data_IF_108616866689
#
_entry.id   IF_108616866689
#
_cell.length_a   1.000
_cell.length_b   1.000
_cell.length_c   1.000
_cell.angle_alpha   90.00
_cell.angle_beta   90.00
_cell.angle_gamma   90.00
#
_symmetry.space_group_name_H-M   'P 1'
#
loop_
_entity.id
_entity.type
_entity.pdbx_description
1 polymer ?
#
# COMPACT_ATOMS: atom_id res chain seq x y z
N UNK A 1 -12.30 -68.08 -26.54
CA UNK A 1 -13.48 -66.86 -25.78
C UNK A 1 -12.16 -66.59 -24.58
N UNK A 2 -11.78 -65.26 -25.54
CA UNK A 2 -11.32 -64.52 -25.12
C UNK A 2 -11.36 -63.64 -23.75
N UNK A 3 -10.60 -63.91 -22.98
CA UNK A 3 -11.69 -62.94 -21.15
C UNK A 3 -10.34 -61.85 -21.23
N UNK A 4 -11.17 -60.33 -21.84
CA UNK A 4 -9.88 -59.33 -21.80
C UNK A 4 -9.73 -58.98 -20.00
N UNK A 5 -8.29 -58.40 -20.17
CA UNK A 5 -8.20 -57.98 -18.87
C UNK A 5 -8.11 -56.47 -19.01
N UNK A 6 -9.05 -55.45 -17.87
CA UNK A 6 -9.25 -54.13 -18.10
C UNK A 6 -8.09 -53.72 -17.19
N UNK A 7 -7.60 -52.51 -17.69
CA UNK A 7 -6.48 -51.98 -17.40
C UNK A 7 -6.84 -50.68 -16.76
N UNK A 8 -6.94 -50.59 -15.20
CA UNK A 8 -7.39 -49.26 -14.61
C UNK A 8 -5.99 -48.57 -14.65
N UNK A 9 -6.34 -47.32 -15.18
CA UNK A 9 -5.36 -46.26 -15.99
C UNK A 9 -6.07 -45.25 -14.49
N UNK A 10 -4.66 -45.47 -13.85
CA UNK A 10 -4.42 -44.29 -12.46
C UNK A 10 -3.98 -42.87 -12.95
N UNK A 11 -4.60 -41.88 -13.46
CA UNK A 11 -4.41 -40.68 -13.67
C UNK A 11 -3.78 -39.58 -12.57
N UNK A 12 -2.26 -39.71 -12.19
CA UNK A 12 -2.13 -38.74 -11.72
C UNK A 12 -2.20 -37.56 -12.29
N UNK A 13 -2.87 -36.71 -11.49
CA UNK A 13 -3.49 -35.51 -11.40
C UNK A 13 -2.37 -34.57 -10.80
N UNK A 14 -1.20 -33.90 -11.77
CA UNK A 14 -0.05 -33.07 -11.45
C UNK A 14 -0.55 -32.04 -10.52
N UNK A 15 -0.86 -31.50 -9.56
CA UNK A 15 -0.69 -30.21 -9.46
C UNK A 15 0.85 -29.66 -9.58
N UNK A 16 0.43 -28.74 -10.37
CA UNK A 16 1.66 -27.96 -10.66
C UNK A 16 1.56 -26.21 -9.58
N UNK A 17 1.54 -26.43 -8.46
CA UNK A 17 1.84 -25.32 -8.09
C UNK A 17 2.36 -24.34 -8.73
N UNK A 18 1.80 -22.77 -9.02
CA UNK A 18 2.67 -22.12 -10.12
C UNK A 18 3.00 -21.25 -8.40
N UNK A 19 4.53 -21.44 -8.66
CA UNK A 19 5.44 -20.60 -7.94
C UNK A 19 4.71 -18.86 -7.91
N UNK A 20 3.91 -18.29 -7.31
CA UNK A 20 3.47 -17.01 -7.81
C UNK A 20 4.63 -16.25 -7.73
N UNK A 21 5.00 -15.49 -9.19
CA UNK A 21 6.18 -14.59 -8.52
C UNK A 21 5.24 -13.30 -8.46
N UNK A 22 5.26 -12.34 -7.50
CA UNK A 22 5.09 -11.43 -7.09
C UNK A 22 5.26 -10.13 -8.20
N UNK A 23 4.28 -9.31 -8.59
CA UNK A 23 4.48 -8.38 -9.76
C UNK A 23 5.33 -7.57 -9.28
N UNK A 24 6.52 -6.75 -10.00
CA UNK A 24 7.19 -5.72 -10.30
C UNK A 24 6.62 -4.42 -10.03
N UNK A 25 5.85 -3.87 -10.48
CA UNK A 25 4.76 -2.87 -10.56
C UNK A 25 3.09 -3.11 -9.78
N UNK A 26 2.75 -2.53 -9.14
CA UNK A 26 0.94 -2.49 -8.57
C UNK A 26 0.15 -1.86 -10.00
N UNK A 27 -0.23 -2.69 -10.80
CA UNK A 27 -0.82 -1.79 -11.83
C UNK A 27 -2.35 -2.15 -11.90
N UNK A 28 -3.04 -0.97 -11.62
CA UNK A 28 -4.66 -0.93 -11.75
C UNK A 28 -5.37 -0.11 -13.22
N UNK A 29 -5.87 -0.71 -13.87
CA UNK A 29 -6.23 -0.07 -15.18
C UNK A 29 -5.53 0.06 -15.92
N UNK A 30 -4.66 -0.83 -16.23
CA UNK A 30 -3.33 -0.75 -16.83
C UNK A 30 -2.07 0.56 -16.98
N UNK A 31 -2.64 1.21 -16.03
CA UNK A 31 -2.02 1.93 -15.07
C UNK A 31 -1.03 1.74 -13.54
N UNK A 32 0.04 2.34 -13.89
CA UNK A 32 1.28 1.79 -12.44
C UNK A 32 0.89 2.99 -11.70
N UNK A 33 0.87 2.46 -10.56
CA UNK A 33 0.77 3.44 -9.45
C UNK A 33 1.74 3.89 -9.05
N UNK A 34 1.87 5.19 -8.99
CA UNK A 34 3.37 6.08 -8.73
C UNK A 34 3.41 5.77 -7.11
N UNK A 35 4.74 5.74 -6.97
CA UNK A 35 5.34 5.85 -5.12
C UNK A 35 4.28 7.01 -4.49
N UNK A 36 4.21 7.67 -4.92
CA UNK A 36 3.37 8.90 -3.73
C UNK A 36 2.07 8.60 -3.65
N UNK A 37 1.66 8.29 -3.87
CA UNK A 37 0.03 7.67 -3.97
C UNK A 37 0.06 6.45 -2.53
N UNK A 38 0.98 6.04 -2.21
CA UNK A 38 1.18 5.81 -0.95
C UNK A 38 1.57 6.63 0.26
N UNK A 39 0.19 6.67 1.10
CA UNK A 39 0.32 7.16 2.09
C UNK A 39 1.16 7.18 3.58
N UNK A 40 2.31 7.24 3.45
CA UNK A 40 3.10 6.95 4.87
C UNK A 40 3.28 7.80 6.23
N UNK A 41 3.29 7.30 7.29
CA UNK A 41 3.13 8.17 8.45
C UNK A 41 4.28 9.30 8.65
N UNK A 42 4.28 10.37 9.15
CA UNK A 42 5.45 11.28 8.71
C UNK A 42 6.07 10.83 10.06
N UNK A 43 7.59 11.35 10.05
CA UNK A 43 8.56 10.99 11.18
C UNK A 43 8.25 11.52 12.44
N UNK A 44 7.43 12.59 12.44
CA UNK A 44 6.31 13.14 13.84
C UNK A 44 5.63 12.84 13.51
N UNK A 45 4.72 11.54 12.90
CA UNK A 45 3.44 11.44 13.29
C UNK A 45 2.21 12.21 13.16
N UNK A 46 2.44 13.30 13.16
CA UNK A 46 1.44 14.40 12.96
C UNK A 46 0.55 14.25 12.03
N UNK A 47 0.47 13.73 10.73
CA UNK A 47 -0.41 13.20 9.88
C UNK A 47 -0.88 12.20 10.29
N UNK A 48 -0.94 10.89 11.09
CA UNK A 48 -1.68 10.39 11.37
C UNK A 48 -2.67 10.94 13.00
N UNK A 49 -1.75 12.06 13.74
CA UNK A 49 -2.57 12.40 14.67
C UNK A 49 -3.44 13.58 14.16
N UNK A 50 -3.18 14.33 13.28
CA UNK A 50 -4.73 15.06 12.58
C UNK A 50 -6.19 14.21 12.17
N UNK A 51 -5.54 13.03 11.75
CA UNK A 51 -6.94 11.90 11.69
C UNK A 51 -7.62 11.49 12.95
N UNK A 52 -6.54 11.27 14.29
CA UNK A 52 -7.22 10.93 15.74
C UNK A 52 -8.39 12.04 15.70
N UNK A 53 -7.35 13.08 15.99
CA UNK A 53 -8.30 14.66 16.54
C UNK A 53 -9.66 14.78 15.51
N UNK A 54 -9.51 14.65 13.99
CA UNK A 54 -10.72 14.74 13.10
C UNK A 54 -11.48 13.71 13.53
N UNK A 55 -11.48 12.47 13.98
CA UNK A 55 -12.01 11.40 14.01
C UNK A 55 -12.38 10.52 15.56
N UNK A 56 -11.52 11.84 16.40
CA UNK A 56 -11.59 11.28 17.68
C UNK A 56 -11.28 9.55 17.92
N UNK A 57 -10.59 9.50 17.65
CA UNK A 57 -9.78 8.09 17.84
C UNK A 57 -8.40 8.25 18.80
N UNK A 58 -8.54 7.25 19.90
CA UNK A 58 -8.24 7.49 21.28
C UNK A 58 -7.35 6.54 21.69
N UNK A 59 -7.27 5.49 20.59
CA UNK A 59 -5.97 4.68 20.50
C UNK A 59 -4.73 5.03 19.46
N UNK A 60 -4.42 5.62 19.89
CA UNK A 60 -3.38 6.65 19.21
C UNK A 60 -2.10 5.65 18.15
N UNK A 61 -1.71 4.49 19.11
CA UNK A 61 -0.38 3.57 19.06
C UNK A 61 -0.67 2.60 18.08
N UNK A 62 -2.43 2.08 18.44
CA UNK A 62 -3.05 1.14 17.78
C UNK A 62 -3.57 1.64 16.24
N UNK A 63 -3.88 3.14 16.11
CA UNK A 63 -3.88 3.47 14.93
C UNK A 63 -2.93 3.61 14.33
N UNK A 64 -2.15 4.20 14.35
CA UNK A 64 -0.64 4.21 13.90
C UNK A 64 -0.05 2.95 13.48
N UNK A 65 -0.27 1.82 13.85
CA UNK A 65 0.09 -0.13 13.58
C UNK A 65 -0.69 -0.26 12.99
N UNK A 66 -2.13 -0.20 12.99
CA UNK A 66 -3.15 -1.00 12.06
C UNK A 66 -3.86 0.07 11.85
N UNK A 67 -4.33 1.28 10.48
CA UNK A 67 -4.93 2.33 10.11
C UNK A 67 -6.28 1.15 9.18
N UNK A 68 -5.97 0.49 9.31
CA UNK A 68 -6.85 -0.77 8.22
C UNK A 68 -8.31 -0.94 9.19
N UNK A 69 -7.50 -0.73 10.52
CA UNK A 69 -9.51 -1.49 11.02
C UNK A 69 -10.39 -0.18 11.69
N UNK A 70 -9.80 0.79 11.36
CA UNK A 70 -10.67 2.22 11.93
C UNK A 70 -11.74 2.76 10.58
N UNK A 71 -10.66 2.19 9.05
CA UNK A 71 -11.47 2.55 8.14
C UNK A 71 -13.44 1.78 8.05
N UNK A 72 -14.28 2.52 7.91
CA UNK A 72 -15.54 1.89 7.55
C UNK A 72 -16.49 1.87 9.40
N UNK A 73 -15.52 2.52 10.79
CA UNK A 73 -15.54 2.56 11.58
C UNK A 73 -15.54 3.53 12.20
N UNK A 74 -14.04 4.58 13.33
CA UNK A 74 -13.63 5.66 13.10
C UNK A 74 -14.45 6.48 12.31
N UNK A 75 -13.21 6.08 11.29
CA UNK A 75 -13.01 6.90 9.69
C UNK A 75 -14.14 6.68 8.94
N UNK A 76 -14.92 7.25 8.54
CA UNK A 76 -16.42 7.12 8.13
C UNK A 76 -16.30 7.87 6.47
N UNK A 77 -15.09 8.08 6.45
CA UNK A 77 -14.55 9.41 5.26
C UNK A 77 -13.47 8.66 4.24
N UNK A 78 -13.23 8.62 3.21
CA UNK A 78 -12.28 8.33 2.69
C UNK A 78 -11.83 9.74 2.21
N UNK A 79 -12.09 10.63 2.03
CA UNK A 79 -12.08 12.47 1.39
C UNK A 79 -10.65 12.44 2.56
N UNK A 80 -9.98 13.64 1.97
CA UNK A 80 -8.90 14.35 2.85
C UNK A 80 -9.34 15.39 4.16
N UNK A 81 -8.90 15.35 4.71
CA UNK A 81 -9.02 16.10 5.45
C UNK A 81 -7.78 17.78 5.68
N UNK A 82 -8.39 18.78 6.27
CA UNK A 82 -8.24 19.52 6.21
C UNK A 82 -7.57 20.06 7.81
N UNK A 83 -6.33 20.15 8.23
CA UNK A 83 -5.30 19.75 9.48
C UNK A 83 -5.23 21.08 9.99
N UNK A 84 -5.65 22.29 9.37
CA UNK A 84 -5.46 23.88 9.38
C UNK A 84 -4.12 23.92 9.55
N UNK A 85 -3.04 23.51 9.31
CA UNK A 85 -1.69 23.80 8.94
C UNK A 85 -0.94 24.85 7.75
N UNK A 86 -2.53 25.57 7.07
CA UNK A 86 -2.76 26.36 5.93
C UNK A 86 -2.23 25.93 4.69
N UNK A 87 -2.03 26.97 3.41
CA UNK A 87 -2.23 26.63 2.20
C UNK A 87 -1.30 25.21 2.00
N UNK A 88 -0.29 25.56 2.17
CA UNK A 88 1.07 24.49 1.72
C UNK A 88 0.50 23.20 2.33
N UNK A 89 -0.29 23.06 3.59
CA UNK A 89 -0.79 21.85 3.86
C UNK A 89 -2.45 21.17 3.85
N UNK A 90 -3.36 22.15 3.23
CA UNK A 90 -5.03 22.32 3.32
C UNK A 90 -5.30 21.02 3.53
N UNK A 91 -5.04 20.19 2.44
CA UNK A 91 -5.40 18.68 2.40
C UNK A 91 -4.34 17.30 3.02
N UNK A 92 -4.35 16.22 3.33
CA UNK A 92 -4.09 15.54 4.40
C UNK A 92 -4.83 13.98 3.86
N UNK A 93 -4.57 13.39 2.94
CA UNK A 93 -5.33 12.03 2.95
C UNK A 93 -4.62 10.81 3.40
N UNK A 94 -5.30 9.97 3.76
CA UNK A 94 -4.94 8.55 4.21
C UNK A 94 -5.18 7.33 3.62
N UNK A 95 -6.27 7.57 2.97
CA UNK A 95 -6.52 6.79 1.57
C UNK A 95 -6.67 7.57 0.63
N UNK A 96 -6.40 6.77 -0.53
CA UNK A 96 -6.06 7.80 -1.92
C UNK A 96 -6.86 7.04 -2.81
N UNK A 97 -8.02 8.07 -3.70
CA UNK A 97 -8.51 7.75 -4.97
C UNK A 97 -7.78 7.21 -5.63
N UNK A 98 -7.43 6.41 -6.90
CA UNK A 98 -6.67 5.96 -7.62
C UNK A 98 -7.01 7.02 -9.19
N UNK A 99 -8.30 7.54 -9.15
CA UNK A 99 -8.59 8.30 -10.04
C UNK A 99 -7.72 9.83 -10.00
N UNK A 100 -7.80 10.09 -9.21
CA UNK A 100 -7.12 11.51 -8.96
C UNK A 100 -5.40 11.16 -8.54
N UNK A 101 -5.26 10.45 -8.08
CA UNK A 101 -3.73 9.74 -8.77
C UNK A 101 -3.27 9.40 -9.51
N UNK A 102 -3.90 9.04 -10.66
CA UNK A 102 -3.56 9.07 -12.27
C UNK A 102 -3.72 10.27 -12.65
N UNK A 103 -4.11 11.18 -12.33
CA UNK A 103 -4.83 12.47 -12.83
C UNK A 103 -3.41 13.47 -12.22
N UNK A 104 -2.96 13.07 -11.47
CA UNK A 104 -1.48 13.93 -11.54
C UNK A 104 -0.13 13.57 -12.26
N UNK A 105 -0.45 12.80 -13.29
CA UNK A 105 0.06 12.05 -14.50
C UNK A 105 1.95 12.03 -13.94
N UNK A 106 2.00 11.39 -12.78
CA UNK A 106 3.66 11.54 -12.49
C UNK A 106 4.47 10.31 -13.70
N UNK A 107 5.41 10.75 -13.27
CA UNK A 107 6.48 9.62 -14.17
C UNK A 107 7.11 8.73 -13.47
N UNK A 108 6.84 7.30 -13.64
CA UNK A 108 7.15 6.04 -12.92
C UNK A 108 8.50 5.53 -14.16
N UNK A 109 9.40 5.33 -13.73
CA UNK A 109 10.62 4.25 -14.17
C UNK A 109 10.69 2.86 -13.37
N UNK A 110 10.40 1.47 -14.30
CA UNK A 110 10.22 0.41 -13.89
C UNK A 110 11.85 -0.11 -13.90
N UNK A 111 12.48 -0.71 -12.75
CA UNK A 111 13.61 -1.16 -12.76
C UNK A 111 13.06 -2.94 -12.58
N UNK A 112 14.24 -3.73 -12.65
CA UNK A 112 14.21 -5.42 -12.16
C UNK A 112 12.72 -5.89 -10.96
N UNK A 113 12.93 -4.80 -10.11
CA UNK A 113 12.30 -5.35 -9.04
C UNK A 113 11.47 -4.34 -8.10
N UNK A 114 11.24 -3.09 -8.50
CA UNK A 114 10.97 -2.07 -8.14
C UNK A 114 10.40 -0.82 -9.21
N UNK A 115 9.81 -0.32 -8.58
CA UNK A 115 8.89 1.35 -9.17
C UNK A 115 9.29 2.42 -8.86
N UNK A 116 10.35 3.58 -9.37
CA UNK A 116 10.89 4.81 -8.96
C UNK A 116 10.25 5.74 -9.64
N UNK A 117 10.03 6.93 -8.75
CA UNK A 117 9.24 8.28 -9.31
C UNK A 117 10.17 9.53 -8.43
N UNK A 118 10.33 10.43 -9.31
CA UNK A 118 10.84 11.46 -8.77
C UNK A 118 9.92 13.15 -9.35
N UNK A 119 9.87 13.80 -7.75
CA UNK A 119 9.59 15.33 -8.60
C UNK A 119 10.32 16.28 -7.70
N UNK A 120 10.45 17.57 -7.88
CA UNK A 120 10.47 18.68 -7.90
C UNK A 120 9.78 19.54 -6.74
N UNK A 121 10.42 19.50 -5.69
CA UNK A 121 9.67 20.55 -4.51
C UNK A 121 8.95 21.78 -5.18
N UNK A 122 7.67 22.06 -5.18
CA UNK A 122 6.77 23.33 -5.84
C UNK A 122 7.69 24.61 -4.89
N UNK A 123 8.11 24.69 -4.16
CA UNK A 123 8.94 26.29 -3.95
C UNK A 123 10.05 26.15 -4.06
N UNK A 124 10.98 24.84 -4.54
CA UNK A 124 11.79 25.06 -4.77
C UNK A 124 12.47 23.67 -5.74
N UNK A 125 12.83 24.20 -7.08
CA UNK A 125 13.28 23.51 -7.68
C UNK A 125 14.85 22.82 -8.02
N UNK A 126 15.29 23.44 -6.63
CA UNK A 126 16.78 22.79 -6.42
C UNK A 126 16.59 21.71 -6.02
N UNK A 127 15.37 21.48 -4.88
CA UNK A 127 14.88 20.16 -4.22
C UNK A 127 14.11 19.34 -5.20
N UNK A 128 15.05 18.10 -5.29
CA UNK A 128 14.03 16.85 -5.85
C UNK A 128 14.20 15.64 -4.44
N UNK A 129 12.68 15.45 -4.43
CA UNK A 129 12.36 14.33 -4.14
C UNK A 129 12.08 12.90 -4.98
N UNK A 130 12.58 12.22 -4.30
CA UNK A 130 12.96 11.14 -4.56
C UNK A 130 12.05 9.72 -4.30
N UNK A 131 11.45 9.15 -4.85
CA UNK A 131 10.44 7.73 -4.15
C UNK A 131 10.51 6.25 -4.85
N UNK A 132 10.22 5.59 -3.80
CA UNK A 132 10.21 4.27 -4.68
C UNK A 132 9.53 2.80 -3.75
N UNK A 133 9.21 1.84 -4.50
CA UNK A 133 8.64 1.10 -3.78
C UNK A 133 8.97 -0.16 -4.55
N UNK A 134 8.71 -1.32 -3.53
CA UNK A 134 9.38 -2.35 -4.21
C UNK A 134 7.89 -3.54 -3.30
N UNK A 135 7.19 -4.59 -4.09
CA UNK A 135 5.98 -5.20 -3.80
C UNK A 135 7.00 -6.54 -3.11
N UNK A 136 6.82 -6.62 -1.86
CA UNK A 136 7.21 -8.00 -1.28
C UNK A 136 6.94 -9.29 -0.67
N UNK A 137 5.20 -8.93 -0.60
CA UNK A 137 4.44 -10.06 -0.16
C UNK A 137 3.14 -9.82 -0.65
N UNK A 138 2.20 -10.92 -1.05
CA UNK A 138 1.14 -11.05 -1.24
C UNK A 138 0.02 -11.44 -0.55
N UNK A 139 -1.09 -10.70 0.30
CA UNK A 139 -2.20 -10.81 1.05
C UNK A 139 -3.00 -11.68 0.40
N UNK A 140 -3.47 -12.95 0.81
CA UNK A 140 -4.96 -13.43 0.63
C UNK A 140 -6.27 -12.51 0.98
N UNK A 141 -7.68 -12.52 0.39
CA UNK A 141 -8.77 -12.06 0.40
C UNK A 141 -8.87 -11.55 1.43
N UNK A 142 -9.09 -13.49 2.43
CA UNK A 142 -8.92 -13.36 3.93
C UNK A 142 -8.25 -12.58 5.10
N UNK A 143 -7.05 -12.36 4.27
CA UNK A 143 -6.27 -11.44 5.50
C UNK A 143 -6.60 -10.12 5.02
N UNK A 144 -6.62 -9.34 3.95
CA UNK A 144 -6.76 -8.40 3.96
C UNK A 144 -8.05 -7.91 4.22
N UNK A 145 -9.28 -8.38 4.59
CA UNK A 145 -10.58 -8.20 5.20
C UNK A 145 -10.16 -8.35 7.11
N UNK A 146 -9.22 -9.52 7.23
CA UNK A 146 -8.86 -9.43 8.58
C UNK A 146 -8.40 -8.16 9.01
N UNK A 147 -7.19 -7.40 8.30
CA UNK A 147 -6.74 -5.93 8.50
C UNK A 147 -7.48 -4.66 8.42
N UNK A 148 -9.07 -5.11 7.67
CA UNK A 148 -9.91 -4.11 7.10
C UNK A 148 -10.95 -4.02 7.62
N UNK A 149 -11.31 -4.97 8.68
CA UNK A 149 -12.72 -5.85 8.87
C UNK A 149 -14.37 -4.14 8.91
N UNK A 150 -14.00 -3.68 9.00
CA UNK A 150 -14.80 -2.66 8.69
C UNK A 150 -15.36 -1.81 7.41
N UNK A 151 -14.13 -2.08 6.55
CA UNK A 151 -14.16 -1.33 5.36
C UNK A 151 -15.52 -1.62 4.21
N UNK A 152 -15.71 -1.18 3.41
CA UNK A 152 -16.89 -0.77 2.85
C UNK A 152 -16.39 -1.14 1.40
N UNK A 153 -17.09 -2.10 0.65
CA UNK A 153 -16.16 -2.33 -0.50
C UNK A 153 -15.86 -3.65 -0.47
N UNK A 154 -14.91 -3.69 -1.45
CA UNK A 154 -13.99 -5.38 -2.19
C UNK A 154 -13.13 -4.81 -2.16
N UNK A 155 -12.66 -5.84 -0.87
CA UNK A 155 -10.86 -5.90 -1.28
C UNK A 155 -10.14 -6.36 -2.77
N UNK A 156 -9.56 -6.12 -3.49
CA UNK A 156 -9.14 -6.35 -5.00
C UNK A 156 -8.07 -7.29 -4.91
N UNK A 157 -7.18 -5.85 -4.56
CA UNK A 157 -5.37 -6.75 -4.05
C UNK A 157 -4.76 -6.42 -2.64
N UNK A 158 -4.12 -7.24 -1.93
CA UNK A 158 -3.22 -6.76 -1.39
C UNK A 158 -1.99 -6.88 -0.69
N UNK A 159 -1.23 -6.14 -0.55
CA UNK A 159 0.22 -6.09 -0.89
C UNK A 159 1.06 -5.86 0.33
N UNK A 160 2.24 -6.27 0.50
CA UNK A 160 3.27 -5.89 1.45
C UNK A 160 3.97 -5.06 0.69
N UNK A 161 4.35 -3.73 0.83
CA UNK A 161 5.13 -2.93 0.21
C UNK A 161 6.35 -2.26 1.01
N UNK A 162 8.26 -2.02 0.98
CA UNK A 162 8.61 -1.06 0.82
C UNK A 162 8.75 0.01 0.35
N UNK A 163 8.51 1.18 1.07
CA UNK A 163 8.69 2.12 0.52
C UNK A 163 9.64 2.83 0.99
N UNK A 164 10.46 3.60 0.43
CA UNK A 164 11.80 4.03 0.68
C UNK A 164 11.59 5.40 -0.08
N UNK A 165 11.70 6.79 0.32
CA UNK A 165 12.13 8.16 -0.37
C UNK A 165 13.53 8.96 0.58
N UNK A 166 14.02 9.76 -0.32
CA UNK A 166 15.05 10.64 0.09
C UNK A 166 14.74 11.75 -0.66
N UNK A 167 15.26 13.13 -0.29
CA UNK A 167 15.35 14.24 -0.85
C UNK A 167 17.04 14.58 -1.38
N UNK A 168 17.35 15.12 -2.16
CA UNK A 168 18.24 15.69 -2.74
C UNK A 168 18.32 17.54 -2.78
N UNK A 169 19.05 17.97 -2.18
CA UNK A 169 19.06 19.41 -2.27
C UNK A 169 20.10 20.12 -2.93
N UNK A 170 19.85 20.10 -3.78
CA UNK A 170 21.11 21.05 -4.60
C UNK A 170 22.22 22.00 -4.11
N UNK A 171 21.14 22.87 -3.68
CA UNK A 171 21.11 24.38 -3.14
C UNK A 171 22.42 24.22 -1.82
N UNK A 172 22.47 23.18 -1.58
CA UNK A 172 23.48 22.57 -0.29
C UNK A 172 24.45 21.67 -0.59
N UNK A 173 23.95 20.80 -1.38
CA UNK A 173 24.62 19.30 -2.10
C UNK A 173 24.71 18.51 -1.09
N UNK A 174 23.26 18.20 -0.49
CA UNK A 174 22.84 17.20 0.84
C UNK A 174 21.74 16.65 0.29
N UNK A 175 21.95 15.00 0.79
CA UNK A 175 20.89 13.98 0.64
C UNK A 175 20.26 13.80 2.25
N UNK A 176 18.93 14.14 2.02
CA UNK A 176 18.22 13.62 3.76
C UNK A 176 17.27 12.62 3.13
N UNK A 177 17.58 11.42 4.01
CA UNK A 177 17.49 10.16 3.75
C UNK A 177 18.36 9.23 3.30
N UNK A 178 18.17 7.48 3.32
CA UNK A 178 16.66 7.20 2.76
C UNK A 178 16.06 7.07 3.82
N UNK A 179 14.23 6.97 4.29
CA UNK A 179 13.63 6.46 4.70
C UNK A 179 12.85 5.32 4.40
N UNK A 180 13.09 4.46 4.95
CA UNK A 180 12.34 3.17 4.52
C UNK A 180 11.25 2.54 5.38
N UNK A 181 9.67 2.27 5.10
CA UNK A 181 8.48 1.67 5.62
C UNK A 181 8.45 0.49 5.46
N UNK A 182 8.17 -0.29 5.73
CA UNK A 182 7.22 -1.35 5.44
C UNK A 182 5.91 -1.19 6.12
N UNK A 183 5.04 -1.48 4.96
CA UNK A 183 3.51 -1.26 4.79
C UNK A 183 2.73 -1.98 3.97
N UNK A 184 1.46 -2.91 4.59
CA UNK A 184 0.58 -3.48 4.11
C UNK A 184 -0.38 -2.29 3.28
N UNK A 185 -0.34 -2.41 2.17
CA UNK A 185 -1.54 -1.87 1.26
C UNK A 185 -2.52 -2.33 0.44
N UNK A 186 -3.91 -1.96 0.46
CA UNK A 186 -4.85 -2.77 -0.01
C UNK A 186 -5.66 -1.78 -1.28
N UNK A 187 -6.12 -2.64 -2.38
CA UNK A 187 -6.63 -2.02 -3.47
C UNK A 187 -8.46 -2.07 -3.20
N UNK A 188 -8.65 -0.93 -2.42
CA UNK A 188 -10.31 -1.17 -2.62
C UNK A 188 -11.36 -0.72 -3.40
N UNK A 189 -12.49 -1.56 -4.26
CA UNK A 189 -13.36 -1.14 -4.86
C UNK A 189 -14.93 -0.55 -4.00
N UNK A 190 -15.00 0.43 -4.23
CA UNK A 190 -16.25 0.68 -3.45
C UNK A 190 -17.47 0.64 -4.29
N UNK A 191 -19.02 0.57 -3.74
CA UNK A 191 -19.80 0.68 -4.54
C UNK A 191 -20.63 1.51 -5.86
N UNK A 192 -19.37 2.57 -5.51
CA UNK A 192 -19.23 3.45 -6.75
C UNK A 192 -18.63 3.18 -7.84
N UNK A 193 -17.83 2.04 -7.47
CA UNK A 193 -16.56 1.39 -8.47
C UNK A 193 -15.70 2.34 -8.84
N UNK A 194 -15.30 3.17 -7.73
CA UNK A 194 -14.26 3.80 -7.39
C UNK A 194 -13.31 2.85 -6.89
N UNK A 195 -11.93 3.41 -7.23
CA UNK A 195 -10.39 2.29 -6.42
C UNK A 195 -9.76 3.09 -5.67
N UNK A 196 -9.70 2.95 -4.41
CA UNK A 196 -8.73 3.81 -3.64
C UNK A 196 -7.67 2.59 -2.87
N UNK A 197 -6.59 3.19 -2.97
CA UNK A 197 -4.96 2.34 -2.22
C UNK A 197 -5.54 2.98 -0.54
N UNK A 198 -4.95 2.16 0.36
CA UNK A 198 -5.75 2.44 1.98
C UNK A 198 -4.77 1.42 2.31
N UNK A 199 -3.73 2.19 3.79
CA UNK A 199 -2.54 1.51 4.46
C UNK A 199 -3.44 0.68 4.91
N UNK A 200 -3.30 -0.52 5.40
CA UNK A 200 -4.09 -1.06 6.21
C UNK A 200 -3.11 -1.58 7.55
N UNK A 201 -1.52 -1.52 7.57
CA UNK A 201 -0.61 -2.13 8.74
C UNK A 201 0.37 -1.06 8.34
N UNK A 202 0.84 -0.76 9.52
CA UNK A 202 2.52 -0.22 9.30
C UNK A 202 3.12 -1.46 10.08
N UNK A 203 4.09 -1.97 9.74
CA UNK A 203 5.10 -3.19 10.04
C UNK A 203 6.37 -2.44 11.02
N UNK A 204 6.01 -3.11 11.76
CA UNK A 204 7.64 -3.10 12.80
C UNK A 204 9.21 -3.61 11.98
N UNK A 205 10.05 -2.99 12.69
CA UNK A 205 10.93 -3.61 12.18
C UNK A 205 11.53 -4.90 12.59
N UNK A 206 10.88 -5.51 13.56
CA UNK A 206 10.93 -6.75 14.38
C UNK A 206 10.25 -7.70 13.26
N UNK A 207 9.09 -7.22 12.43
CA UNK A 207 8.90 -8.36 11.28
C UNK A 207 9.38 -8.57 10.22
N UNK A 208 9.21 -9.80 9.54
CA UNK A 208 10.02 -9.99 9.03
C UNK A 208 8.99 -9.90 7.63
N UNK A 209 8.85 -8.34 6.57
CA UNK A 209 8.01 -8.16 6.00
C UNK A 209 7.49 -8.94 4.43
N UNK A 210 8.68 -10.26 4.01
CA UNK A 210 8.46 -10.67 2.91
C UNK A 210 7.87 -12.18 3.68
N UNK A 211 7.69 -12.48 4.60
CA UNK A 211 7.11 -13.85 5.20
C UNK A 211 5.81 -12.91 6.10
N UNK A 212 5.06 -11.85 5.81
CA UNK A 212 4.21 -11.14 6.51
C UNK A 212 2.88 -12.11 6.28
N UNK A 213 2.59 -12.52 4.95
CA UNK A 213 1.49 -13.17 4.85
C UNK A 213 1.35 -14.67 5.39
N UNK A 214 2.49 -15.54 5.50
CA UNK A 214 2.64 -16.74 6.19
C UNK A 214 2.61 -16.69 7.68
N UNK A 215 3.07 -15.21 8.35
CA UNK A 215 2.94 -15.50 9.53
C UNK A 215 1.50 -14.97 10.25
N UNK A 216 0.85 -14.68 9.45
CA UNK A 216 -0.34 -13.29 9.79
C UNK A 216 -1.21 -14.79 10.43
N UNK A 217 -1.46 -15.89 9.76
CA UNK A 217 -2.34 -16.83 10.03
C UNK A 217 -1.65 -17.80 11.39
N UNK A 218 -0.48 -17.35 11.82
CA UNK A 218 -0.35 -18.03 13.75
C UNK A 218 -0.43 -17.12 14.57
N UNK A 219 -1.21 -16.13 14.42
CA UNK A 219 -2.15 -15.72 15.24
C UNK A 219 -3.49 -15.89 15.67
#
# INVERSE_FOLDING_TARGET
MNRLLGFFILTLASFTASASTLPVQWKVNNQVIPPQCFTRIWQSSDNYEAFEDQFNIKTTKDFESNPGKYFGKEISSLEPIDPGWGELHKELSLAVNLKDCFARNLKTTLYSNQVKSKEFYSADQNVELNYKYTIIDKLSQKQCKALSPNMPGTCVNAYVLILEDYTVDYNVSRTFGPFTDYVVYAEYVLKNKEHYIIPLKNLSKQVNPSKFSETFSKK
#
